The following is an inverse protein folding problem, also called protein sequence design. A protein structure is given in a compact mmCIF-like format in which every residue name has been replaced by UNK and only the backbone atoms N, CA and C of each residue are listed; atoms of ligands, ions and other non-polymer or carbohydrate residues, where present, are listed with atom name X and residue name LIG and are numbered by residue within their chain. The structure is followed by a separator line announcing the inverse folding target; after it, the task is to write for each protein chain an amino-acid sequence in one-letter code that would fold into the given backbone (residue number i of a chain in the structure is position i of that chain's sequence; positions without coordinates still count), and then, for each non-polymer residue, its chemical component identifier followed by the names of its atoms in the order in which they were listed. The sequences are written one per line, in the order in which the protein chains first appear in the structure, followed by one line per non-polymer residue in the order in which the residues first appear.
data_IF_482296404081
#
_entry.id   IF_482296404081
#
_cell.length_a   1.000
_cell.length_b   1.000
_cell.length_c   1.000
_cell.angle_alpha   90.00
_cell.angle_beta   90.00
_cell.angle_gamma   90.00
#
_symmetry.space_group_name_H-M   'P 1'
#
loop_
_entity.id
_entity.type
_entity.pdbx_description
1 polymer ?
#
# COMPACT_ATOMS: atom_id res chain seq x y z
N UNK A 1 -55.57 59.92 -20.88
CA UNK A 1 -55.15 58.17 -21.11
C UNK A 1 -54.54 58.62 -19.20
N UNK A 2 -54.54 57.81 -18.20
CA UNK A 2 -54.82 57.11 -17.12
C UNK A 2 -53.78 55.65 -16.94
N UNK A 3 -52.90 55.94 -16.22
CA UNK A 3 -52.19 54.78 -15.97
C UNK A 3 -51.29 54.24 -14.47
N UNK A 4 -51.44 53.23 -14.11
CA UNK A 4 -51.19 52.69 -12.98
C UNK A 4 -51.81 51.50 -12.56
N UNK A 5 -51.23 50.59 -11.70
CA UNK A 5 -50.16 50.48 -11.04
C UNK A 5 -48.78 50.30 -11.38
N UNK A 6 -47.58 49.27 -10.91
CA UNK A 6 -47.60 47.85 -10.10
C UNK A 6 -45.85 48.00 -9.88
N UNK A 7 -46.10 47.02 -9.17
CA UNK A 7 -44.69 46.67 -8.25
C UNK A 7 -44.75 45.42 -8.20
N UNK A 8 -43.55 44.32 -8.29
CA UNK A 8 -43.37 42.51 -7.84
C UNK A 8 -42.64 41.63 -9.20
N UNK A 9 -41.43 41.78 -8.98
CA UNK A 9 -41.19 40.17 -8.84
C UNK A 9 -39.57 40.32 -8.67
N UNK A 10 -39.39 39.50 -7.54
CA UNK A 10 -37.85 39.09 -7.15
C UNK A 10 -37.30 37.67 -8.17
N UNK A 11 -36.19 37.43 -8.21
CA UNK A 11 -34.96 36.69 -8.30
C UNK A 11 -34.76 36.39 -9.88
N UNK A 12 -33.57 35.98 -10.11
CA UNK A 12 -32.79 35.36 -9.15
C UNK A 12 -31.15 35.22 -10.41
N UNK A 13 -30.14 36.00 -9.25
CA UNK A 13 -28.79 36.45 -10.01
C UNK A 13 -27.82 35.42 -9.10
N UNK A 14 -28.02 34.33 -9.80
CA UNK A 14 -27.32 32.75 -8.80
C UNK A 14 -26.15 32.47 -10.37
N UNK A 15 -25.17 32.43 -10.32
CA UNK A 15 -24.36 32.05 -11.41
C UNK A 15 -24.32 30.22 -11.87
N UNK A 16 -24.09 30.02 -12.57
CA UNK A 16 -23.92 27.87 -13.17
C UNK A 16 -22.37 28.11 -12.30
N UNK A 17 -22.73 27.04 -11.74
CA UNK A 17 -21.36 26.26 -11.38
C UNK A 17 -21.53 24.84 -11.85
N UNK A 18 -20.78 24.26 -12.97
CA UNK A 18 -20.89 23.19 -13.42
C UNK A 18 -20.64 22.18 -12.20
N UNK A 19 -21.71 21.38 -11.62
CA UNK A 19 -20.97 19.72 -11.31
C UNK A 19 -19.83 19.03 -10.79
N UNK A 20 -19.76 19.31 -9.35
CA UNK A 20 -18.91 18.21 -8.75
C UNK A 20 -19.43 16.49 -8.65
N UNK A 21 -20.74 16.49 -9.35
CA UNK A 21 -21.35 15.10 -9.08
C UNK A 21 -21.25 14.00 -9.73
N UNK A 22 -20.81 14.80 -11.08
CA UNK A 22 -20.40 13.71 -11.84
C UNK A 22 -19.26 12.82 -11.50
N UNK A 23 -18.44 13.52 -11.02
CA UNK A 23 -16.81 12.53 -9.96
C UNK A 23 -17.57 11.63 -8.86
N UNK A 24 -18.11 11.57 -8.01
CA UNK A 24 -18.61 11.01 -6.86
C UNK A 24 -19.27 9.63 -7.21
N UNK A 25 -20.17 9.18 -8.27
CA UNK A 25 -20.73 8.06 -8.76
C UNK A 25 -19.65 7.38 -9.59
N UNK A 26 -18.54 7.41 -9.84
CA UNK A 26 -17.56 6.52 -10.43
C UNK A 26 -17.34 5.83 -9.39
N UNK A 27 -16.90 6.22 -8.06
CA UNK A 27 -16.28 5.41 -7.14
C UNK A 27 -17.23 4.65 -6.68
N UNK A 28 -18.20 5.18 -6.04
CA UNK A 28 -19.65 4.75 -5.51
C UNK A 28 -20.32 3.58 -6.35
N UNK A 29 -20.19 3.51 -7.89
CA UNK A 29 -20.32 2.53 -8.37
C UNK A 29 -19.71 0.81 -8.61
N UNK A 30 -18.72 0.91 -7.59
CA UNK A 30 -18.07 -0.38 -7.96
C UNK A 30 -17.64 -0.66 -6.06
N UNK A 31 -18.78 -1.44 -6.09
CA UNK A 31 -18.90 -2.42 -4.46
C UNK A 31 -17.65 -3.00 -3.78
N UNK A 32 -17.20 -2.97 -3.34
CA UNK A 32 -15.29 -2.84 -2.91
C UNK A 32 -15.38 -5.30 -2.32
N UNK A 33 -17.02 -5.50 -2.02
CA UNK A 33 -17.17 -6.36 -1.66
C UNK A 33 -17.22 -7.23 -3.34
N UNK A 34 -17.45 -6.85 -4.66
CA UNK A 34 -17.63 -7.90 -5.64
C UNK A 34 -16.03 -8.18 -6.17
N UNK A 35 -15.06 -7.51 -5.76
CA UNK A 35 -13.73 -7.89 -5.85
C UNK A 35 -13.41 -9.23 -4.86
N UNK A 36 -14.09 -8.67 -3.50
CA UNK A 36 -13.50 -9.78 -2.26
C UNK A 36 -14.50 -11.28 -2.50
N UNK A 37 -16.01 -11.39 -3.12
CA UNK A 37 -17.00 -12.43 -3.92
C UNK A 37 -16.18 -13.64 -4.95
N UNK A 38 -14.73 -12.75 -5.10
CA UNK A 38 -13.83 -13.82 -6.04
C UNK A 38 -13.24 -14.71 -5.24
N UNK A 39 -13.60 -15.25 -4.38
CA UNK A 39 -13.05 -16.75 -3.54
C UNK A 39 -12.17 -17.55 -4.27
N UNK A 40 -11.02 -17.86 -3.77
CA UNK A 40 -10.21 -19.12 -4.54
C UNK A 40 -9.72 -18.61 -5.67
N UNK A 41 -9.65 -17.86 -6.78
CA UNK A 41 -9.31 -17.76 -7.87
C UNK A 41 -7.91 -16.84 -8.05
N UNK A 42 -7.30 -16.45 -6.68
CA UNK A 42 -5.92 -15.74 -6.63
C UNK A 42 -4.39 -17.02 -5.94
N UNK A 43 -5.09 -18.22 -5.89
CA UNK A 43 -4.00 -19.20 -4.82
C UNK A 43 -3.78 -20.80 -6.33
N UNK A 44 -2.17 -20.47 -6.47
CA UNK A 44 -1.62 -21.24 -7.52
C UNK A 44 -1.60 -22.37 -6.54
N UNK A 45 -1.30 -23.72 -7.29
CA UNK A 45 -0.80 -24.66 -6.79
C UNK A 45 0.36 -24.97 -5.88
N UNK A 46 1.47 -24.10 -6.63
CA UNK A 46 2.67 -24.09 -5.36
C UNK A 46 2.40 -23.43 -4.16
N UNK A 47 1.47 -22.24 -4.33
CA UNK A 47 1.44 -21.25 -3.30
C UNK A 47 0.45 -22.25 -2.02
N UNK A 48 -0.57 -23.35 -2.68
CA UNK A 48 -1.30 -23.94 -1.83
C UNK A 48 0.42 -25.04 -1.22
N UNK A 49 0.76 -25.91 -2.17
CA UNK A 49 1.52 -26.57 -2.18
C UNK A 49 2.70 -26.18 0.00
N UNK A 50 2.96 -24.84 -0.54
CA UNK A 50 4.14 -23.68 0.30
C UNK A 50 3.36 -23.46 2.09
N UNK A 51 2.08 -23.36 1.78
CA UNK A 51 0.68 -23.27 3.11
C UNK A 51 0.86 -24.80 3.67
N UNK A 52 0.56 -25.80 2.75
CA UNK A 52 0.67 -27.11 3.49
C UNK A 52 1.69 -27.52 3.69
N UNK A 53 3.28 -27.29 3.35
CA UNK A 53 4.46 -27.50 4.17
C UNK A 53 4.54 -26.37 5.39
N UNK A 54 4.01 -25.33 5.38
CA UNK A 54 4.12 -24.62 6.39
C UNK A 54 3.57 -25.23 7.52
N UNK A 55 1.84 -25.33 7.56
CA UNK A 55 1.46 -25.91 7.81
C UNK A 55 1.46 -27.37 8.85
N UNK A 56 2.23 -28.14 7.94
CA UNK A 56 2.86 -29.30 8.44
C UNK A 56 4.40 -28.79 9.36
N UNK A 57 4.73 -28.05 9.44
CA UNK A 57 5.61 -27.76 9.77
C UNK A 57 7.20 -27.87 9.74
N UNK A 58 7.38 -27.55 7.90
CA UNK A 58 8.34 -28.26 7.60
C UNK A 58 9.39 -27.03 7.14
N UNK A 59 10.38 -26.78 7.23
CA UNK A 59 11.22 -25.80 6.51
C UNK A 59 11.38 -26.06 5.10
N UNK A 60 11.90 -24.90 4.72
CA UNK A 60 12.07 -24.62 3.14
C UNK A 60 13.75 -23.82 3.38
N UNK A 61 14.32 -24.47 1.80
CA UNK A 61 15.66 -24.21 2.05
C UNK A 61 15.72 -23.37 0.78
N UNK A 62 16.72 -22.98 0.61
CA UNK A 62 17.05 -22.12 -0.69
C UNK A 62 18.35 -21.52 -0.68
N UNK A 63 19.25 -21.77 -2.26
CA UNK A 63 20.87 -21.42 -2.26
C UNK A 63 20.78 -19.71 -2.68
N UNK A 64 19.77 -19.76 -3.36
CA UNK A 64 20.38 -18.46 -3.98
C UNK A 64 19.59 -17.14 -3.00
N UNK A 65 18.08 -17.23 -3.25
CA UNK A 65 17.31 -16.30 -2.62
C UNK A 65 16.19 -16.85 -1.63
N UNK A 66 15.66 -15.82 -0.63
CA UNK A 66 14.31 -16.60 -0.17
C UNK A 66 13.60 -14.90 0.42
N UNK A 67 12.12 -15.29 0.33
CA UNK A 67 11.48 -14.40 0.64
C UNK A 67 10.62 -14.84 1.93
N UNK A 68 10.07 -14.12 2.96
CA UNK A 68 9.34 -14.72 3.84
C UNK A 68 8.27 -13.70 4.29
N UNK A 69 7.02 -13.65 3.99
CA UNK A 69 5.73 -12.82 4.80
C UNK A 69 4.98 -13.17 5.11
N UNK A 70 3.45 -12.52 5.58
CA UNK A 70 2.95 -12.91 6.36
C UNK A 70 1.78 -13.61 5.38
N UNK A 71 1.63 -13.33 4.27
CA UNK A 71 0.51 -13.56 3.06
C UNK A 71 1.79 -14.05 2.00
N UNK A 72 0.78 -15.15 1.32
CA UNK A 72 1.69 -16.01 -0.15
C UNK A 72 1.57 -15.48 -0.54
N UNK A 73 0.78 -14.01 -1.30
CA UNK A 73 0.48 -13.12 -2.81
C UNK A 73 1.84 -12.42 -2.32
N UNK A 74 2.41 -11.91 -1.22
CA UNK A 74 3.23 -11.21 -1.18
C UNK A 74 4.79 -11.60 -1.04
N UNK A 75 4.77 -12.99 -1.16
CA UNK A 75 5.82 -13.89 -1.22
C UNK A 75 5.92 -13.77 -2.04
N UNK A 76 5.20 -14.27 -3.59
CA UNK A 76 5.07 -14.60 -4.87
C UNK A 76 5.72 -12.98 -5.61
N UNK A 77 4.52 -12.07 -4.89
CA UNK A 77 5.37 -10.93 -5.65
C UNK A 77 6.96 -10.79 -5.45
N UNK A 78 7.32 -10.64 -3.98
CA UNK A 78 8.88 -10.70 -4.48
C UNK A 78 9.49 -12.00 -4.70
N UNK A 79 8.96 -13.07 -4.70
CA UNK A 79 9.84 -13.98 -5.39
C UNK A 79 10.41 -13.87 -7.28
N UNK A 80 8.82 -13.10 -7.63
CA UNK A 80 8.71 -12.87 -8.92
C UNK A 80 9.56 -11.75 -9.37
N UNK A 81 9.98 -10.66 -8.92
CA UNK A 81 10.83 -9.82 -8.39
C UNK A 81 12.56 -10.26 -8.89
N UNK A 82 12.58 -10.97 -8.01
CA UNK A 82 14.37 -11.56 -8.04
C UNK A 82 14.08 -12.89 -8.75
N UNK A 83 12.95 -13.85 -9.45
CA UNK A 83 13.50 -14.31 -10.58
C UNK A 83 13.57 -13.54 -11.59
N UNK A 84 12.88 -12.62 -11.75
CA UNK A 84 13.78 -11.23 -12.97
C UNK A 84 14.94 -10.89 -12.90
N UNK A 85 15.39 -11.14 -11.61
CA UNK A 85 16.85 -10.73 -11.46
C UNK A 85 16.83 -9.04 -10.85
N UNK A 86 15.89 -8.60 -9.75
CA UNK A 86 15.64 -7.26 -9.32
C UNK A 86 16.19 -7.98 -7.82
N UNK A 87 16.53 -6.52 -7.17
CA UNK A 87 17.52 -6.73 -5.90
C UNK A 87 16.74 -7.13 -4.87
N UNK A 88 16.95 -7.62 -3.86
CA UNK A 88 16.39 -7.51 -2.40
C UNK A 88 16.12 -6.19 -2.12
N UNK A 89 16.07 -5.38 -2.17
CA UNK A 89 15.37 -3.64 -2.61
C UNK A 89 14.16 -3.85 -3.16
N UNK A 90 14.14 -3.87 -4.36
CA UNK A 90 12.93 -4.22 -5.20
C UNK A 90 12.12 -5.22 -4.82
N UNK A 91 12.55 -6.17 -4.58
CA UNK A 91 11.90 -7.27 -4.17
C UNK A 91 11.05 -7.04 -2.30
N UNK A 92 11.63 -6.23 -1.45
CA UNK A 92 11.05 -5.65 -0.51
C UNK A 92 10.03 -4.61 -0.63
N UNK A 93 10.46 -3.84 -1.68
CA UNK A 93 8.95 -2.79 -2.42
C UNK A 93 7.79 -3.58 -2.45
N UNK A 94 7.93 -4.68 -3.41
CA UNK A 94 6.32 -4.94 -4.10
C UNK A 94 5.95 -6.10 -2.72
N UNK A 95 6.76 -6.68 -1.91
CA UNK A 95 6.28 -7.66 -1.12
C UNK A 95 5.07 -6.43 0.12
N UNK A 96 6.11 -5.49 0.08
CA UNK A 96 5.55 -4.29 0.93
C UNK A 96 4.19 -3.73 0.64
N UNK A 97 4.12 -3.60 -1.01
CA UNK A 97 3.26 -2.93 -1.92
C UNK A 97 1.94 -4.34 -1.75
N UNK A 98 1.90 -4.93 -1.75
CA UNK A 98 1.12 -6.11 -1.89
C UNK A 98 0.88 -6.34 -0.79
N UNK A 99 1.60 -6.08 0.77
CA UNK A 99 1.39 -6.40 2.19
C UNK A 99 0.21 -5.48 2.61
N UNK A 100 0.33 -3.87 1.98
CA UNK A 100 -0.49 -2.78 2.17
C UNK A 100 -1.76 -3.41 1.31
N UNK A 101 -2.24 -4.11 0.49
CA UNK A 101 -3.67 -4.39 -0.37
C UNK A 101 -3.66 -5.53 0.50
N UNK A 102 -3.29 -6.49 1.01
CA UNK A 102 -3.62 -8.15 1.23
C UNK A 102 -3.54 -7.96 3.07
N UNK A 103 -2.85 -6.82 3.63
CA UNK A 103 -2.58 -7.26 4.79
C UNK A 103 -3.09 -5.65 5.37
N UNK A 104 -4.11 -4.88 5.25
CA UNK A 104 -4.33 -3.68 4.98
C UNK A 104 -4.38 -3.34 6.70
N UNK A 105 -4.87 -4.03 7.64
CA UNK A 105 -5.03 -3.91 8.95
C UNK A 105 -3.59 -3.99 9.54
N UNK A 106 -2.35 -4.06 9.05
CA UNK A 106 -1.13 -4.36 9.82
C UNK A 106 0.12 -3.45 8.81
N UNK A 107 -0.41 -3.14 7.78
CA UNK A 107 0.37 -2.66 6.74
C UNK A 107 -0.49 -1.65 5.49
N UNK A 108 0.70 -1.02 5.03
CA UNK A 108 -0.05 0.24 4.56
C UNK A 108 1.07 1.83 4.36
N UNK A 109 0.77 2.66 3.35
CA UNK A 109 1.55 3.47 3.25
C UNK A 109 1.47 4.80 3.79
N UNK A 110 0.26 4.45 4.84
CA UNK A 110 -0.18 5.83 6.00
C UNK A 110 0.56 5.39 7.44
N UNK A 111 0.85 4.14 7.37
CA UNK A 111 1.26 3.72 8.50
C UNK A 111 3.08 4.22 8.93
N UNK A 112 3.93 2.90 9.46
CA UNK A 112 5.03 3.20 9.59
C UNK A 112 6.08 2.04 9.46
N UNK A 113 7.47 2.15 9.10
CA UNK A 113 7.97 0.68 9.07
C UNK A 113 9.46 1.32 9.59
N UNK A 114 10.17 -0.11 9.73
CA UNK A 114 11.59 -0.61 10.29
C UNK A 114 12.53 -0.78 9.78
N UNK A 115 13.17 -0.39 9.04
CA UNK A 115 14.05 -1.33 7.64
C UNK A 115 15.62 -1.71 8.76
N UNK A 116 16.03 -3.15 8.37
CA UNK A 116 17.43 -3.20 8.86
C UNK A 116 18.16 -3.57 7.49
N UNK A 117 18.92 -3.30 6.82
CA UNK A 117 19.64 -3.79 5.53
C UNK A 117 20.73 -3.64 5.85
N UNK A 118 21.42 -4.56 5.22
CA UNK A 118 22.65 -4.93 4.91
C UNK A 118 22.90 -5.36 3.81
N UNK A 119 24.49 -4.26 3.39
CA UNK A 119 24.72 -4.60 1.77
C UNK A 119 25.73 -5.19 2.16
N UNK A 120 25.71 -6.34 1.11
CA UNK A 120 26.94 -7.28 1.01
C UNK A 120 28.17 -7.04 0.20
N UNK A 121 28.18 -6.03 -0.43
CA UNK A 121 29.32 -5.51 -1.25
C UNK A 121 30.07 -4.49 -0.32
N UNK A 122 29.61 -3.75 0.32
CA UNK A 122 30.27 -2.73 1.66
C UNK A 122 30.82 -3.57 3.26
N UNK A 123 29.75 -4.59 3.22
CA UNK A 123 29.85 -4.93 4.59
C UNK A 123 28.92 -4.12 5.54
N UNK A 124 28.33 -2.81 4.95
CA UNK A 124 27.32 -2.12 5.95
C UNK A 124 26.41 -2.57 6.58
N UNK A 125 25.88 -2.36 7.68
CA UNK A 125 24.83 -2.46 8.28
C UNK A 125 23.86 -0.70 8.22
N UNK A 126 22.66 -0.57 7.66
CA UNK A 126 21.71 0.58 7.91
C UNK A 126 20.75 0.28 7.92
N UNK A 127 20.04 1.08 9.34
CA UNK A 127 19.20 0.61 10.13
C UNK A 127 18.26 1.89 9.42
N UNK A 128 17.01 2.40 9.14
CA UNK A 128 16.07 3.05 8.64
C UNK A 128 14.78 3.36 9.66
N UNK A 129 14.42 4.25 10.16
CA UNK A 129 13.12 4.43 11.20
C UNK A 129 12.30 5.16 10.23
N UNK A 130 10.67 4.78 9.82
CA UNK A 130 10.03 5.31 8.42
C UNK A 130 8.88 5.52 9.31
N UNK A 131 8.46 6.77 10.97
CA UNK A 131 7.17 6.22 11.80
C UNK A 131 7.06 7.50 12.23
N UNK A 132 7.68 8.40 12.21
CA UNK A 132 7.60 9.52 13.40
C UNK A 132 8.39 11.49 13.23
N UNK A 133 7.77 11.89 13.76
CA UNK A 133 8.41 13.37 13.71
C UNK A 133 9.39 13.09 15.33
N UNK A 134 10.39 12.96 15.73
CA UNK A 134 10.80 12.92 16.99
C UNK A 134 11.50 14.19 17.74
N UNK A 135 10.37 14.93 18.08
CA UNK A 135 10.49 15.90 18.67
C UNK A 135 10.96 15.47 20.28
N UNK A 136 12.41 15.63 19.97
CA UNK A 136 13.34 16.34 21.58
C UNK A 136 13.62 17.51 21.65
N UNK A 137 13.70 18.46 22.27
CA UNK A 137 13.57 20.06 22.52
C UNK A 137 14.64 20.45 21.66
N UNK A 138 14.29 21.32 20.51
CA UNK A 138 15.08 22.01 20.22
C UNK A 138 15.65 22.33 18.92
N UNK A 139 15.55 20.50 17.98
CA UNK A 139 16.51 20.38 16.85
C UNK A 139 15.58 18.67 16.26
N UNK A 140 15.59 18.53 15.16
CA UNK A 140 15.97 17.54 14.06
C UNK A 140 16.58 16.91 14.18
N UNK A 141 16.88 15.57 14.60
CA UNK A 141 18.06 14.38 14.60
C UNK A 141 17.55 13.53 13.04
N UNK A 142 18.51 13.79 11.76
CA UNK A 142 18.16 13.31 11.03
C UNK A 142 17.87 11.45 11.03
N UNK A 143 16.99 10.85 10.38
CA UNK A 143 16.44 9.52 10.37
C UNK A 143 17.63 8.62 9.89
N UNK A 144 19.00 8.85 10.39
CA UNK A 144 20.33 8.52 9.53
C UNK A 144 21.05 7.79 10.94
N UNK A 145 20.38 6.43 11.85
CA UNK A 145 21.11 5.89 12.68
C UNK A 145 22.25 4.82 12.04
N UNK A 146 23.60 5.38 11.86
CA UNK A 146 24.53 4.54 11.22
C UNK A 146 25.22 3.36 11.97
N UNK A 147 24.92 2.18 12.72
CA UNK A 147 25.81 1.79 13.51
C UNK A 147 27.29 1.06 12.65
N UNK A 148 28.11 1.50 12.89
CA UNK A 148 29.89 0.90 12.51
C UNK A 148 29.98 0.47 13.67
#
# INVERSE_FOLDING_TARGET
MSFRPSHFLIAALAAAIPAPVLAQTAADSVAPETAAATGTTGTTPEMQAALDAKAAGQPVEAQNWMVSAANPLAVQAGADVLRAGGSAADAMVAVQTVLGLVEPQSSGLGGGAFLVWYDAASGALTTLDVGGNLYVGGGYLGAQGTVT
#
